data_IF_692924954804
#
_entry.id   IF_692924954804
#
_cell.length_a   1.000
_cell.length_b   1.000
_cell.length_c   1.000
_cell.angle_alpha   90.00
_cell.angle_beta   90.00
_cell.angle_gamma   90.00
#
_symmetry.space_group_name_H-M   'P 1'
#
loop_
_entity.id
_entity.type
_entity.pdbx_description
1 polymer ?
#
# COMPACT_ATOMS: atom_id res chain seq x y z
N UNK A 1 41.57 13.24 -12.55
CA UNK A 1 41.41 13.75 -13.15
C UNK A 1 39.98 14.30 -13.46
N UNK A 2 40.08 15.91 -13.59
CA UNK A 2 38.33 16.32 -13.70
C UNK A 2 37.85 15.95 -14.82
N UNK A 3 36.79 15.39 -14.93
CA UNK A 3 36.24 14.83 -16.23
C UNK A 3 35.52 15.98 -16.96
N UNK A 4 36.11 15.76 -17.96
CA UNK A 4 36.32 17.00 -19.25
C UNK A 4 35.06 17.20 -19.65
N UNK A 5 34.80 18.85 -18.94
CA UNK A 5 33.32 19.18 -19.62
C UNK A 5 32.93 18.56 -20.35
N UNK A 6 31.29 17.93 -19.71
CA UNK A 6 30.66 17.37 -21.05
C UNK A 6 30.40 18.30 -22.46
N UNK A 7 30.52 17.86 -23.65
CA UNK A 7 30.35 19.29 -24.59
C UNK A 7 29.15 19.57 -25.10
N UNK A 8 28.68 20.64 -24.23
CA UNK A 8 27.05 21.34 -24.59
C UNK A 8 26.96 22.07 -25.92
N UNK A 9 26.07 21.82 -26.69
CA UNK A 9 25.86 22.65 -27.63
C UNK A 9 24.45 23.35 -27.52
N UNK A 10 24.13 24.68 -27.47
CA UNK A 10 23.49 25.34 -27.40
C UNK A 10 22.14 25.32 -29.04
N UNK A 11 21.21 25.58 -28.78
CA UNK A 11 20.37 25.14 -30.06
C UNK A 11 19.08 26.16 -30.16
N UNK A 12 18.46 26.92 -30.91
CA UNK A 12 17.72 27.66 -30.87
C UNK A 12 16.38 27.44 -31.69
N UNK A 13 16.35 26.48 -32.50
CA UNK A 13 15.43 26.17 -33.52
C UNK A 13 16.00 24.11 -33.71
N UNK A 14 15.21 24.03 -34.54
CA UNK A 14 14.72 22.61 -34.93
C UNK A 14 15.80 21.79 -36.19
N UNK A 15 16.29 23.15 -36.78
CA UNK A 15 17.49 22.37 -37.85
C UNK A 15 18.60 22.39 -36.94
N UNK A 16 18.97 23.19 -35.46
CA UNK A 16 19.88 23.48 -35.41
C UNK A 16 20.30 22.10 -34.28
N UNK A 17 19.06 21.41 -33.37
CA UNK A 17 19.22 20.51 -32.55
C UNK A 17 19.07 19.31 -33.39
N UNK A 18 18.46 19.15 -34.84
CA UNK A 18 18.71 18.08 -35.82
C UNK A 18 20.29 17.98 -36.27
N UNK A 19 21.08 19.23 -36.63
CA UNK A 19 22.82 19.04 -36.61
C UNK A 19 23.68 19.01 -35.12
N UNK A 20 22.70 19.04 -34.60
CA UNK A 20 23.56 19.18 -32.88
C UNK A 20 23.26 17.15 -32.45
N UNK A 21 22.32 16.49 -32.47
CA UNK A 21 21.91 14.72 -32.44
C UNK A 21 23.21 14.48 -33.71
N UNK A 22 23.53 14.95 -34.67
CA UNK A 22 24.54 14.06 -35.51
C UNK A 22 25.99 14.22 -34.92
N UNK A 23 26.51 15.03 -34.38
CA UNK A 23 27.68 15.53 -33.81
C UNK A 23 27.90 14.89 -32.82
N UNK A 24 28.53 13.57 -32.85
CA UNK A 24 28.89 12.30 -31.52
C UNK A 24 29.79 13.07 -30.84
N UNK A 25 30.49 14.38 -30.84
CA UNK A 25 31.18 15.06 -29.85
C UNK A 25 30.12 16.10 -28.59
N UNK A 26 29.09 16.22 -28.90
CA UNK A 26 27.98 16.49 -28.12
C UNK A 26 27.66 15.63 -27.26
N UNK A 27 27.56 15.53 -26.15
CA UNK A 27 27.10 15.22 -25.25
C UNK A 27 25.99 15.58 -24.45
N UNK A 28 25.50 16.69 -24.24
CA UNK A 28 23.67 17.40 -24.10
C UNK A 28 24.27 18.83 -24.85
N UNK A 29 22.44 18.48 -25.25
CA UNK A 29 22.06 19.37 -26.43
C UNK A 29 20.78 20.38 -24.99
N UNK A 30 21.09 21.61 -25.22
CA UNK A 30 20.38 22.40 -24.07
C UNK A 30 19.83 23.77 -25.47
N UNK A 31 18.67 23.60 -25.37
CA UNK A 31 17.82 24.75 -26.08
C UNK A 31 17.88 25.97 -25.27
N UNK A 32 18.09 26.67 -26.30
CA UNK A 32 18.67 28.43 -25.96
C UNK A 32 17.16 29.41 -26.41
N UNK A 33 15.95 28.49 -26.54
CA UNK A 33 15.06 29.28 -26.75
C UNK A 33 13.91 28.38 -27.27
N UNK A 34 12.35 28.99 -27.19
CA UNK A 34 11.54 28.08 -27.48
C UNK A 34 11.54 28.00 -29.43
N UNK A 35 11.22 26.62 -29.45
CA UNK A 35 11.00 26.54 -30.83
C UNK A 35 9.49 25.14 -31.13
N UNK A 36 9.17 25.61 -32.81
CA UNK A 36 8.49 24.37 -32.55
C UNK A 36 8.61 23.50 -33.65
N UNK A 37 8.59 22.34 -33.37
CA UNK A 37 8.96 21.36 -34.01
C UNK A 37 9.08 19.59 -33.49
N UNK A 38 8.66 18.65 -34.37
CA UNK A 38 9.45 16.83 -33.71
C UNK A 38 11.11 17.27 -33.73
N UNK A 39 11.84 16.40 -33.10
CA UNK A 39 12.60 15.91 -32.72
C UNK A 39 12.95 14.46 -32.45
N UNK A 40 14.33 13.78 -32.75
CA UNK A 40 14.71 12.55 -32.68
C UNK A 40 15.88 12.89 -32.21
N UNK A 41 16.31 12.01 -30.93
CA UNK A 41 17.61 12.03 -30.24
C UNK A 41 17.84 10.23 -30.65
N UNK A 42 18.93 10.29 -31.74
CA UNK A 42 18.95 8.32 -32.37
C UNK A 42 20.55 8.26 -31.72
N UNK A 43 20.85 8.74 -31.06
CA UNK A 43 22.05 8.25 -29.75
C UNK A 43 22.08 8.16 -28.16
N UNK A 44 22.62 7.92 -27.48
CA UNK A 44 22.77 8.82 -26.00
C UNK A 44 23.16 10.37 -26.09
N UNK A 45 22.49 10.86 -25.92
CA UNK A 45 22.39 12.19 -25.49
C UNK A 45 22.06 12.92 -24.71
N UNK A 46 21.65 13.47 -23.67
CA UNK A 46 21.29 14.19 -22.58
C UNK A 46 20.61 15.87 -23.80
N UNK A 47 19.38 15.78 -23.16
CA UNK A 47 18.73 17.17 -23.56
C UNK A 47 18.44 17.82 -22.19
N UNK A 48 18.91 19.01 -22.32
CA UNK A 48 18.27 20.11 -21.10
C UNK A 48 17.34 21.28 -22.40
N UNK A 49 16.14 21.26 -21.67
CA UNK A 49 14.96 21.94 -22.58
C UNK A 49 15.45 23.79 -21.92
N UNK A 50 16.80 23.57 -21.20
CA UNK A 50 17.09 24.94 -20.56
C UNK A 50 15.83 26.13 -19.82
N UNK A 51 15.06 25.75 -19.79
CA UNK A 51 13.79 26.06 -19.08
C UNK A 51 13.25 26.46 -20.16
N UNK A 52 12.60 26.24 -21.46
CA UNK A 52 12.31 26.50 -22.21
C UNK A 52 11.06 25.64 -23.14
N UNK A 53 10.34 25.65 -24.13
CA UNK A 53 8.96 25.18 -24.28
C UNK A 53 9.43 24.52 -26.24
N UNK A 54 9.90 23.13 -26.14
CA UNK A 54 9.82 22.65 -27.21
C UNK A 54 8.11 22.03 -27.53
N UNK A 55 7.31 22.72 -28.33
CA UNK A 55 6.29 22.42 -29.27
C UNK A 55 6.12 21.93 -29.64
N UNK A 56 6.25 20.44 -29.59
CA UNK A 56 6.73 19.27 -30.49
C UNK A 56 6.32 17.83 -29.50
N UNK A 57 6.56 16.77 -30.36
CA UNK A 57 7.25 15.68 -29.98
C UNK A 57 8.91 15.60 -30.01
N UNK A 58 9.24 14.68 -28.58
CA UNK A 58 10.72 14.31 -28.64
C UNK A 58 10.87 12.77 -28.68
N UNK A 59 11.95 12.47 -28.93
CA UNK A 59 11.80 10.76 -29.24
C UNK A 59 13.09 10.47 -29.03
N UNK A 60 13.36 9.53 -27.76
CA UNK A 60 14.93 9.06 -28.80
C UNK A 60 14.69 7.41 -28.94
N UNK A 61 15.35 7.51 -29.50
CA UNK A 61 15.41 5.79 -30.26
C UNK A 61 17.12 5.67 -30.40
N UNK A 62 17.52 4.86 -30.13
CA UNK A 62 18.78 4.08 -30.00
C UNK A 62 19.03 2.98 -29.12
N UNK A 63 19.81 2.29 -29.61
CA UNK A 63 20.32 1.15 -29.26
C UNK A 63 21.63 1.08 -28.52
N UNK A 64 22.05 2.57 -28.38
CA UNK A 64 23.55 2.38 -27.66
C UNK A 64 23.40 2.24 -26.19
N UNK A 65 24.60 1.86 -25.10
CA UNK A 65 24.41 1.86 -23.89
C UNK A 65 24.66 2.85 -23.06
N UNK A 66 24.14 3.43 -22.35
CA UNK A 66 24.34 4.44 -21.10
C UNK A 66 23.15 4.96 -20.13
N UNK A 67 23.43 6.15 -19.92
CA UNK A 67 22.13 6.85 -19.77
C UNK A 67 21.72 8.68 -20.44
N UNK A 68 20.49 8.72 -20.73
CA UNK A 68 19.93 9.63 -20.97
C UNK A 68 19.21 9.97 -20.02
N UNK A 69 19.80 11.89 -20.29
CA UNK A 69 18.60 12.90 -19.16
C UNK A 69 18.39 13.54 -19.92
N UNK A 70 16.82 13.61 -19.88
CA UNK A 70 16.08 14.96 -20.23
C UNK A 70 15.66 16.06 -18.69
N UNK A 71 15.97 17.29 -18.82
CA UNK A 71 15.62 17.94 -17.89
C UNK A 71 15.63 19.45 -18.33
N UNK A 72 15.05 20.02 -17.82
CA UNK A 72 14.63 21.73 -17.31
C UNK A 72 14.12 22.03 -18.29
N UNK A 73 12.10 22.38 -18.53
CA UNK A 73 11.76 22.71 -19.26
C UNK A 73 10.45 22.29 -19.97
N UNK A 74 9.80 22.51 -20.69
CA UNK A 74 8.51 21.73 -21.14
C UNK A 74 8.40 21.31 -22.56
N UNK A 75 8.01 20.02 -22.74
CA UNK A 75 7.84 19.28 -24.06
C UNK A 75 6.08 19.36 -23.83
N UNK A 76 5.48 20.08 -25.05
CA UNK A 76 3.80 20.06 -24.84
C UNK A 76 3.36 18.71 -26.14
N UNK A 77 4.49 18.14 -26.41
CA UNK A 77 3.68 17.35 -27.61
C UNK A 77 4.04 15.75 -26.65
N UNK A 78 4.25 14.33 -27.74
CA UNK A 78 4.74 12.97 -26.63
C UNK A 78 6.10 13.23 -26.54
N UNK A 79 6.24 12.40 -25.36
CA UNK A 79 7.61 12.28 -25.41
C UNK A 79 8.00 10.32 -25.14
N UNK A 80 8.75 9.64 -26.45
CA UNK A 80 9.00 8.47 -26.77
C UNK A 80 9.73 8.08 -26.71
N UNK A 81 10.36 6.70 -25.87
CA UNK A 81 11.46 6.30 -25.35
C UNK A 81 11.70 5.11 -25.89
N UNK A 82 12.73 4.89 -26.73
CA UNK A 82 12.90 3.20 -27.96
C UNK A 82 14.46 3.53 -27.11
N UNK A 83 14.83 2.72 -26.04
CA UNK A 83 16.40 2.97 -25.47
C UNK A 83 16.86 1.92 -25.42
N UNK A 84 16.69 0.47 -25.68
CA UNK A 84 16.67 -1.13 -25.24
C UNK A 84 17.84 -1.09 -24.13
N UNK A 85 19.21 -0.81 -24.27
CA UNK A 85 20.15 -0.49 -23.62
C UNK A 85 20.70 0.46 -22.86
N UNK A 86 20.10 1.36 -22.72
CA UNK A 86 20.07 2.57 -21.77
C UNK A 86 18.99 2.94 -20.85
N UNK A 87 19.72 3.71 -19.74
CA UNK A 87 18.37 4.11 -18.57
C UNK A 87 18.06 5.26 -19.21
N UNK A 88 17.03 5.92 -18.43
CA UNK A 88 16.41 6.74 -18.55
C UNK A 88 15.55 7.55 -17.42
N UNK A 89 15.83 9.23 -17.23
CA UNK A 89 15.96 9.97 -16.72
C UNK A 89 15.36 11.05 -17.20
N UNK A 90 13.98 11.66 -16.26
CA UNK A 90 13.67 13.11 -16.49
C UNK A 90 13.83 13.84 -14.97
N UNK A 91 14.51 14.20 -15.31
CA UNK A 91 15.53 15.25 -14.21
C UNK A 91 14.88 16.81 -14.58
N UNK A 92 13.41 16.64 -14.28
CA UNK A 92 12.73 17.67 -13.65
C UNK A 92 12.18 18.39 -14.86
N UNK A 93 12.14 18.07 -16.26
CA UNK A 93 11.04 18.73 -17.34
C UNK A 93 9.90 18.12 -16.94
N UNK A 94 8.97 18.74 -18.01
CA UNK A 94 7.52 18.63 -17.65
C UNK A 94 7.03 18.43 -19.29
N UNK A 95 6.77 16.92 -19.00
CA UNK A 95 5.60 16.59 -20.26
C UNK A 95 4.58 16.86 -20.72
N UNK A 96 3.54 17.13 -20.96
CA UNK A 96 2.89 17.67 -21.31
C UNK A 96 1.93 16.64 -21.85
N UNK A 97 2.36 15.97 -23.19
CA UNK A 97 1.60 15.09 -23.54
C UNK A 97 1.71 13.72 -22.77
N UNK A 98 1.68 12.69 -23.84
CA UNK A 98 1.94 11.00 -23.29
C UNK A 98 3.31 11.06 -23.39
N UNK A 99 3.66 10.47 -21.88
CA UNK A 99 4.65 9.51 -22.31
C UNK A 99 4.71 8.09 -22.66
N UNK A 100 5.54 7.56 -23.93
CA UNK A 100 5.29 6.56 -24.19
C UNK A 100 7.14 5.67 -24.02
N UNK A 101 6.98 4.28 -23.45
CA UNK A 101 8.04 3.89 -23.13
C UNK A 101 8.07 2.73 -23.71
N UNK A 102 8.67 2.71 -24.54
CA UNK A 102 8.85 1.28 -25.96
C UNK A 102 9.51 0.14 -25.36
N UNK A 103 11.07 1.11 -24.86
CA UNK A 103 11.78 -0.04 -24.54
C UNK A 103 12.77 0.62 -23.55
N UNK A 104 13.01 0.43 -22.63
CA UNK A 104 14.51 1.08 -22.04
C UNK A 104 15.26 0.40 -21.48
N UNK A 105 16.32 -0.12 -20.96
CA UNK A 105 17.14 -1.21 -20.19
C UNK A 105 16.72 -1.33 -18.91
N UNK A 106 16.62 -3.13 -18.79
CA UNK A 106 16.00 -3.66 -17.85
C UNK A 106 15.82 -2.60 -16.70
N UNK A 107 14.83 -2.94 -15.77
CA UNK A 107 14.64 -2.05 -14.67
C UNK A 107 15.35 -0.65 -14.10
N UNK A 108 15.14 0.64 -15.82
CA UNK A 108 15.19 1.40 -15.56
C UNK A 108 14.19 2.40 -16.32
N UNK A 109 13.71 3.45 -15.70
CA UNK A 109 13.20 4.50 -15.61
C UNK A 109 12.76 5.55 -14.38
N UNK A 110 13.32 6.82 -14.35
CA UNK A 110 12.85 7.47 -13.19
C UNK A 110 12.61 9.24 -13.81
N UNK A 111 11.26 8.92 -13.00
CA UNK A 111 10.83 10.43 -13.31
C UNK A 111 10.92 11.04 -11.86
N UNK A 112 11.41 12.67 -11.84
CA UNK A 112 11.98 13.46 -11.09
C UNK A 112 11.09 14.74 -11.63
N UNK A 113 10.34 14.72 -12.49
CA UNK A 113 9.24 15.81 -13.36
C UNK A 113 8.14 15.71 -12.97
N UNK A 114 7.49 16.18 -14.37
CA UNK A 114 6.25 16.01 -14.41
C UNK A 114 6.04 15.73 -15.68
N UNK A 115 5.09 14.29 -15.10
CA UNK A 115 4.75 14.07 -16.75
C UNK A 115 3.04 13.71 -16.57
N UNK A 116 2.51 14.45 -18.17
CA UNK A 116 0.89 13.87 -18.59
C UNK A 116 0.56 12.55 -18.13
N UNK A 117 0.25 11.83 -18.89
CA UNK A 117 -0.25 10.18 -19.31
C UNK A 117 1.11 9.66 -19.42
N UNK A 118 1.24 8.74 -18.83
CA UNK A 118 1.75 7.47 -19.31
C UNK A 118 1.81 6.21 -20.15
N UNK A 119 2.41 5.66 -21.42
CA UNK A 119 1.79 4.77 -21.54
C UNK A 119 2.93 3.63 -21.93
N UNK A 120 3.54 2.22 -21.12
CA UNK A 120 4.02 1.35 -20.92
C UNK A 120 4.36 -0.01 -21.87
N UNK A 121 4.40 0.41 -23.01
CA UNK A 121 4.94 -1.00 -23.65
C UNK A 121 5.85 -2.00 -24.07
N UNK A 122 6.74 -1.53 -23.28
CA UNK A 122 7.88 -2.74 -23.44
C UNK A 122 7.56 -4.33 -22.65
N UNK A 123 7.92 -4.88 -23.98
CA UNK A 123 7.89 -6.29 -23.94
C UNK A 123 9.11 -6.89 -22.75
N UNK A 124 10.07 -6.46 -22.58
CA UNK A 124 11.20 -6.79 -22.15
C UNK A 124 11.10 -6.31 -20.82
N UNK A 125 10.61 -5.44 -20.62
CA UNK A 125 10.05 -5.17 -18.63
C UNK A 125 10.83 -3.82 -18.35
N UNK A 126 9.69 -3.24 -17.67
CA UNK A 126 10.55 -2.13 -17.39
C UNK A 126 9.58 -1.75 -15.61
N UNK A 127 11.10 -1.20 -15.26
CA UNK A 127 10.90 -0.62 -13.58
C UNK A 127 10.77 1.26 -14.02
N UNK A 128 9.56 1.45 -13.45
CA UNK A 128 9.11 3.01 -13.48
C UNK A 128 9.18 3.52 -12.02
N UNK A 129 9.38 4.38 -11.91
CA UNK A 129 9.89 5.23 -10.46
C UNK A 129 9.81 6.26 -10.55
N UNK A 130 8.08 7.02 -9.99
CA UNK A 130 8.04 8.41 -9.87
C UNK A 130 8.53 8.71 -8.56
N UNK A 131 9.64 9.23 -8.46
CA UNK A 131 10.41 10.16 -7.51
C UNK A 131 9.50 10.98 -6.57
N UNK A 132 9.69 11.30 -5.78
CA UNK A 132 9.35 12.04 -4.73
C UNK A 132 9.13 13.39 -4.71
N UNK A 133 7.72 14.15 -4.92
CA UNK A 133 7.84 15.26 -5.86
C UNK A 133 7.37 15.63 -7.46
N UNK A 134 8.15 14.55 -7.93
CA UNK A 134 7.49 14.29 -9.18
C UNK A 134 6.18 14.11 -9.18
N UNK A 135 5.19 15.24 -10.29
CA UNK A 135 3.94 14.54 -10.88
C UNK A 135 4.04 13.51 -11.83
N UNK A 136 2.97 12.95 -11.96
CA UNK A 136 2.55 11.87 -12.56
C UNK A 136 1.02 12.11 -13.25
N UNK A 137 0.34 11.82 -14.31
CA UNK A 137 -0.83 11.88 -15.03
C UNK A 137 -1.28 10.16 -14.95
N UNK A 138 -2.65 9.82 -15.25
CA UNK A 138 -2.67 8.38 -15.23
C UNK A 138 -1.40 7.49 -16.28
N UNK A 139 -1.57 6.17 -15.79
CA UNK A 139 -0.30 5.31 -16.26
C UNK A 139 -0.98 4.28 -16.97
N UNK A 140 -1.13 3.98 -17.98
CA UNK A 140 -1.62 2.57 -18.75
C UNK A 140 -0.63 1.57 -19.37
N UNK A 141 -0.65 0.15 -18.39
CA UNK A 141 0.53 -0.68 -18.23
C UNK A 141 -0.49 -1.39 -19.64
N UNK A 142 -0.06 -1.23 -21.01
CA UNK A 142 -0.46 -1.73 -22.07
C UNK A 142 0.99 -3.18 -22.58
N UNK A 143 1.75 -3.91 -21.87
CA UNK A 143 2.62 -4.53 -22.43
C UNK A 143 2.23 -6.51 -21.69
N UNK A 144 2.78 -7.19 -22.02
CA UNK A 144 2.86 -8.65 -21.43
C UNK A 144 4.21 -8.86 -20.58
N UNK A 145 5.13 -8.02 -20.98
CA UNK A 145 6.74 -7.99 -19.88
C UNK A 145 6.20 -7.40 -18.67
N UNK A 146 6.90 -7.38 -17.64
CA UNK A 146 6.65 -7.63 -16.14
C UNK A 146 7.43 -6.33 -15.80
N UNK A 147 6.14 -5.00 -15.45
CA UNK A 147 6.46 -4.32 -14.94
C UNK A 147 6.35 -3.91 -13.54
N UNK A 148 7.83 -3.20 -13.13
CA UNK A 148 7.89 -2.77 -11.46
C UNK A 148 7.18 -1.25 -11.04
N UNK A 149 6.07 -0.72 -10.70
CA UNK A 149 6.08 0.32 -10.20
C UNK A 149 6.25 0.93 -9.29
N UNK A 150 6.81 1.84 -9.23
CA UNK A 150 7.45 2.23 -7.59
C UNK A 150 6.94 4.39 -7.28
N UNK A 151 6.68 4.83 -6.50
CA UNK A 151 6.78 5.91 -5.98
C UNK A 151 4.85 6.13 -5.73
N UNK A 152 4.32 7.07 -5.74
CA UNK A 152 2.97 7.53 -5.80
C UNK A 152 2.57 7.87 -7.33
N UNK A 153 1.49 6.93 -6.97
CA UNK A 153 0.52 7.02 -8.73
C UNK A 153 -0.90 7.23 -8.50
N UNK A 154 -1.68 8.17 -9.75
CA UNK A 154 -2.99 8.15 -9.17
C UNK A 154 -3.54 6.75 -9.71
N UNK A 155 -4.17 6.91 -11.47
CA UNK A 155 -4.50 5.88 -12.07
C UNK A 155 -3.72 5.17 -12.46
N UNK A 156 -3.72 4.16 -12.51
CA UNK A 156 -2.95 2.90 -13.26
C UNK A 156 -4.15 1.87 -13.67
N UNK A 157 -4.27 2.08 -15.11
CA UNK A 157 -4.63 0.98 -15.66
C UNK A 157 -4.23 0.08 -16.88
N UNK A 158 -4.50 -1.88 -16.53
CA UNK A 158 -3.75 -2.51 -17.08
C UNK A 158 -4.41 -3.15 -18.29
N UNK A 159 -4.08 -2.78 -19.68
CA UNK A 159 -4.77 -3.45 -20.81
C UNK A 159 -3.85 -4.45 -21.65
N UNK A 160 -2.58 -5.21 -21.08
CA UNK A 160 -1.94 -5.81 -21.47
C UNK A 160 -1.91 -7.18 -20.29
N UNK A 161 -1.58 -8.90 -21.21
CA UNK A 161 -1.68 -9.77 -20.23
C UNK A 161 -0.69 -9.65 -19.50
N UNK A 162 -0.25 -9.14 -18.49
CA UNK A 162 1.03 -9.60 -17.85
C UNK A 162 1.04 -9.52 -16.10
N UNK A 163 2.16 -9.49 -15.58
CA UNK A 163 2.87 -9.22 -14.61
C UNK A 163 2.98 -7.76 -14.03
N UNK A 164 2.65 -7.13 -12.89
CA UNK A 164 2.25 -5.83 -12.33
C UNK A 164 3.11 -6.40 -10.74
N UNK A 165 4.18 -5.69 -10.82
CA UNK A 165 4.87 -6.12 -9.29
C UNK A 165 5.03 -4.36 -8.62
N UNK A 166 4.50 -4.36 -7.32
CA UNK A 166 4.51 -3.05 -6.82
C UNK A 166 5.41 -3.34 -5.27
N UNK A 167 6.78 -3.41 -5.56
CA UNK A 167 7.48 -3.74 -4.04
C UNK A 167 6.96 -2.89 -2.70
N UNK A 168 7.84 -3.71 -1.90
CA UNK A 168 7.84 -2.69 -0.60
C UNK A 168 8.76 -2.27 -0.32
N UNK A 169 9.22 -1.16 -0.50
CA UNK A 169 10.37 -0.21 -0.29
C UNK A 169 10.05 1.62 -0.67
N UNK A 170 10.87 1.81 0.85
CA UNK A 170 10.82 3.37 1.05
C UNK A 170 10.24 4.35 0.51
N UNK A 171 9.71 4.75 -0.43
CA UNK A 171 8.67 5.70 -1.01
C UNK A 171 7.93 5.94 -1.12
N UNK A 172 7.12 5.31 0.02
CA UNK A 172 5.59 5.17 0.54
C UNK A 172 5.05 5.02 -1.52
N UNK A 173 5.35 3.83 -1.90
CA UNK A 173 4.64 3.73 -3.26
C UNK A 173 3.21 3.26 -2.68
N UNK A 174 2.82 4.27 -3.66
CA UNK A 174 1.03 3.84 -3.17
C UNK A 174 0.04 4.18 -4.66
N UNK A 175 -0.58 3.73 -5.12
CA UNK A 175 -1.63 3.34 -6.14
C UNK A 175 -3.04 3.95 -5.68
N UNK A 176 -3.91 4.69 -6.14
CA UNK A 176 -5.25 5.47 -5.86
C UNK A 176 -6.46 4.33 -6.47
N UNK A 177 -5.82 4.00 -7.76
CA UNK A 177 -7.01 2.96 -8.78
C UNK A 177 -5.99 2.41 -9.14
N UNK A 178 -5.79 0.87 -9.19
CA UNK A 178 -5.58 0.22 -9.80
C UNK A 178 -6.88 -0.47 -11.20
N UNK A 179 -6.67 -0.63 -12.01
CA UNK A 179 -7.95 -1.08 -12.72
C UNK A 179 -7.58 -2.07 -13.73
N UNK A 180 -7.84 -3.26 -13.81
CA UNK A 180 -7.29 -4.41 -14.62
C UNK A 180 -8.63 -4.79 -15.96
N UNK A 181 -8.08 -4.47 -17.08
CA UNK A 181 -8.81 -4.48 -18.04
C UNK A 181 -8.72 -5.88 -18.82
N UNK A 182 -7.72 -6.02 -18.70
CA UNK A 182 -6.87 -7.20 -18.78
C UNK A 182 -6.54 -8.23 -17.76
N UNK A 183 -6.21 -9.95 -18.08
CA UNK A 183 -5.67 -10.78 -17.00
C UNK A 183 -4.08 -10.11 -16.22
N UNK A 184 -3.91 -10.26 -14.95
CA UNK A 184 -3.03 -9.31 -14.37
C UNK A 184 -2.67 -10.03 -13.24
N UNK A 185 -1.30 -10.52 -12.92
CA UNK A 185 -0.55 -11.06 -11.63
C UNK A 185 -0.57 -10.01 -10.80
N UNK A 186 -0.90 -9.53 -10.06
CA UNK A 186 -0.34 -8.34 -9.21
C UNK A 186 -0.26 -8.97 -7.96
N UNK A 187 1.91 -8.49 -7.89
CA UNK A 187 2.19 -8.69 -7.27
C UNK A 187 2.43 -7.17 -5.74
N UNK A 188 1.11 -7.34 -4.93
CA UNK A 188 1.06 -5.93 -4.84
C UNK A 188 1.89 -6.18 -3.12
N UNK A 189 2.89 -5.28 -3.28
CA UNK A 189 3.81 -5.21 -1.69
C UNK A 189 3.76 -4.00 -0.92
N UNK A 190 3.06 -3.13 -1.38
CA UNK A 190 2.54 -1.80 -1.13
C UNK A 190 0.94 -1.42 -0.35
N UNK A 191 0.84 -0.21 -0.34
CA UNK A 191 -0.64 0.26 -0.67
C UNK A 191 -1.43 0.34 -1.62
N UNK A 192 -2.32 0.11 -2.40
CA UNK A 192 -3.50 -0.14 -3.45
C UNK A 192 -4.93 0.64 -2.62
N UNK A 193 -5.97 1.44 -3.06
CA UNK A 193 -6.48 2.14 -2.74
C UNK A 193 -7.91 1.56 -3.17
N UNK A 194 -7.98 1.27 -4.26
CA UNK A 194 -8.80 0.47 -5.39
C UNK A 194 -8.51 -0.65 -6.28
N UNK A 195 -8.64 -1.88 -6.49
CA UNK A 195 -8.75 -2.74 -7.24
C UNK A 195 -10.01 -2.74 -8.24
N UNK A 196 -10.05 -2.33 -9.34
CA UNK A 196 -10.88 -2.54 -10.30
C UNK A 196 -10.65 -2.81 -11.72
N UNK A 197 -11.97 -2.92 -12.38
CA UNK A 197 -11.81 -3.35 -13.89
C UNK A 197 -12.62 -4.44 -13.97
N UNK A 198 -12.31 -5.08 -15.51
CA UNK A 198 -13.30 -6.68 -16.22
C UNK A 198 -12.69 -7.54 -16.16
N UNK A 199 -11.21 -7.37 -15.93
CA UNK A 199 -10.54 -9.03 -15.90
C UNK A 199 -10.29 -9.28 -14.77
N UNK A 200 -10.02 -10.59 -14.37
CA UNK A 200 -9.44 -11.66 -13.23
C UNK A 200 -8.55 -10.87 -13.16
N UNK A 201 -7.87 -10.69 -11.51
CA UNK A 201 -7.10 -10.30 -11.10
C UNK A 201 -6.46 -11.50 -10.14
N UNK A 202 -4.88 -11.76 -10.29
CA UNK A 202 -4.48 -12.57 -8.92
C UNK A 202 -3.57 -11.76 -8.33
N UNK A 203 -3.99 -11.60 -7.10
CA UNK A 203 -3.42 -10.95 -6.11
C UNK A 203 -2.48 -11.98 -5.17
N UNK A 204 -1.20 -11.10 -4.92
CA UNK A 204 -0.08 -11.67 -4.16
C UNK A 204 0.70 -10.96 -3.39
N UNK A 205 1.87 -11.05 -2.59
CA UNK A 205 2.25 -10.28 -1.71
C UNK A 205 1.87 -9.66 -0.42
N UNK A 206 2.61 -8.58 0.33
CA UNK A 206 2.57 -8.54 1.69
C UNK A 206 1.40 -7.04 1.85
N UNK A 207 1.46 -6.31 0.47
CA UNK A 207 0.77 -5.39 0.45
C UNK A 207 -0.79 -4.85 0.90
N UNK A 208 -1.70 -4.10 1.16
CA UNK A 208 -3.04 -3.62 1.37
C UNK A 208 -3.62 -3.32 0.10
N UNK A 209 -4.54 -3.89 0.40
CA UNK A 209 -5.56 -3.46 -0.52
C UNK A 209 -7.17 -2.86 -0.19
N UNK A 210 -7.64 -1.60 0.15
CA UNK A 210 -8.78 -0.88 0.50
C UNK A 210 -9.68 -1.92 0.46
N UNK A 211 -10.01 -1.34 -1.00
CA UNK A 211 -11.10 -1.43 -1.96
C UNK A 211 -11.17 -2.94 -2.92
N UNK A 212 -12.54 -3.47 -3.44
CA UNK A 212 -12.29 -4.28 -4.57
C UNK A 212 -13.41 -3.96 -5.36
N UNK A 213 -13.65 -3.92 -6.34
CA UNK A 213 -15.02 -3.00 -7.00
C UNK A 213 -14.67 -3.89 -8.28
N UNK A 214 -13.70 -5.01 -8.57
CA UNK A 214 -13.74 -5.52 -10.07
C UNK A 214 -14.67 -6.29 -10.28
N UNK A 215 -15.56 -6.49 -11.70
CA UNK A 215 -16.59 -7.02 -12.39
C UNK A 215 -15.80 -8.79 -12.18
N UNK A 216 -15.10 -8.62 -12.23
CA UNK A 216 -14.56 -10.30 -12.11
C UNK A 216 -14.10 -10.92 -10.97
N UNK A 217 -13.28 -11.93 -10.61
CA UNK A 217 -12.87 -12.57 -9.61
C UNK A 217 -11.47 -12.25 -9.30
N UNK A 218 -11.26 -11.07 -8.07
CA UNK A 218 -9.74 -10.89 -7.62
C UNK A 218 -9.55 -12.22 -6.57
N UNK A 219 -8.67 -12.79 -6.96
CA UNK A 219 -8.02 -13.94 -6.35
C UNK A 219 -7.37 -13.30 -5.65
N UNK A 220 -7.12 -13.54 -4.36
CA UNK A 220 -6.02 -13.31 -3.38
C UNK A 220 -5.35 -14.44 -3.18
N UNK A 221 -4.11 -14.97 -3.53
CA UNK A 221 -3.12 -16.19 -3.01
C UNK A 221 -2.15 -15.64 -1.94
N UNK A 222 -2.17 -14.19 -1.41
CA UNK A 222 -1.18 -13.59 -0.57
C UNK A 222 -1.49 -14.62 1.22
N UNK A 223 -2.50 -15.48 1.19
CA UNK A 223 -3.15 -15.48 2.48
C UNK A 223 -4.36 -14.47 3.51
N UNK A 224 -3.39 -13.50 2.53
CA UNK A 224 -4.62 -12.06 3.12
C UNK A 224 -5.70 -12.33 3.22
N UNK A 225 -6.79 -13.08 3.72
CA UNK A 225 -8.31 -13.21 3.56
C UNK A 225 -9.00 -11.44 4.32
N UNK A 226 -7.60 -11.26 5.30
CA UNK A 226 -8.40 -9.54 6.35
C UNK A 226 -7.31 -8.75 5.89
N UNK A 227 -7.78 -7.29 6.25
CA UNK A 227 -6.65 -6.44 6.15
C UNK A 227 -6.56 -5.50 7.36
N UNK A 228 -5.46 -4.85 7.54
CA UNK A 228 -5.89 -3.73 8.79
C UNK A 228 -5.06 -2.23 8.21
N UNK A 229 -5.76 -1.23 7.93
CA UNK A 229 -5.47 -0.01 7.50
C UNK A 229 -5.62 0.73 8.93
N UNK A 230 -4.17 1.46 9.31
CA UNK A 230 -4.18 2.49 10.11
C UNK A 230 -5.35 3.90 9.66
N UNK A 231 -5.55 4.39 10.32
CA UNK A 231 -6.21 5.71 9.60
C UNK A 231 -5.15 7.06 10.43
N UNK A 232 -4.34 6.80 11.47
CA UNK A 232 -3.77 7.84 11.65
C UNK A 232 -2.47 7.21 12.51
N UNK A 233 -1.81 8.06 13.05
CA UNK A 233 -1.56 7.65 14.10
C UNK A 233 -1.55 7.42 15.75
N UNK A 234 -1.08 7.86 16.65
CA UNK A 234 -1.48 8.09 18.25
C UNK A 234 -1.71 9.51 18.54
N UNK A 235 -3.06 9.55 18.80
CA UNK A 235 -2.88 11.03 19.75
C UNK A 235 -3.53 10.63 21.02
N UNK A 236 -2.60 11.56 22.25
CA UNK A 236 -2.45 11.75 23.47
C UNK A 236 -3.54 12.84 23.80
N UNK A 237 -4.82 12.17 24.86
CA UNK A 237 -5.93 13.17 24.61
C UNK A 237 -6.00 13.05 26.24
N UNK A 238 -5.86 14.22 27.38
CA UNK A 238 -5.76 13.89 28.67
C UNK A 238 -4.78 13.15 29.37
N UNK A 239 -5.20 12.02 29.59
CA UNK A 239 -4.87 10.83 30.18
C UNK A 239 -4.87 9.50 29.29
N UNK A 240 -5.27 9.65 27.93
CA UNK A 240 -5.85 8.65 27.37
C UNK A 240 -5.54 8.92 25.57
N UNK A 241 -4.61 7.57 25.11
CA UNK A 241 -4.29 7.37 23.94
C UNK A 241 -5.30 7.09 22.96
N UNK A 242 -5.53 7.63 21.78
CA UNK A 242 -6.44 7.51 20.82
C UNK A 242 -5.99 7.48 19.29
N UNK A 243 -6.85 6.51 18.26
CA UNK A 243 -6.52 6.22 17.54
C UNK A 243 -7.71 5.69 16.25
N UNK A 244 -7.29 5.16 15.29
CA UNK A 244 -8.37 4.36 14.49
C UNK A 244 -7.68 3.58 12.88
N UNK A 245 -8.59 2.72 13.21
CA UNK A 245 -8.14 1.90 11.74
C UNK A 245 -9.30 1.24 11.29
N UNK A 246 -9.29 0.46 10.22
CA UNK A 246 -10.01 -0.14 9.49
C UNK A 246 -9.87 -1.60 9.24
N UNK A 247 -10.66 -2.27 9.64
CA UNK A 247 -10.51 -3.88 9.38
C UNK A 247 -11.50 -3.87 8.61
N UNK A 248 -11.32 -4.42 7.73
CA UNK A 248 -11.95 -5.17 6.00
C UNK A 248 -10.90 -6.94 5.90
N UNK A 249 -11.97 -7.41 4.72
CA UNK A 249 -11.75 -8.79 4.18
C UNK A 249 -12.17 -8.35 2.40
N UNK A 250 -11.30 -8.80 1.78
CA UNK A 250 -11.52 -8.68 0.24
C UNK A 250 -12.07 -10.14 -0.13
N UNK A 251 -11.73 -11.48 0.30
CA UNK A 251 -13.08 -12.22 -0.63
C UNK A 251 -13.84 -12.71 1.17
N UNK A 252 -14.01 -12.26 1.63
CA UNK A 252 -14.42 -12.83 3.34
C UNK A 252 -14.06 -13.96 4.06
N UNK A 253 -13.87 -13.15 5.48
CA UNK A 253 -13.27 -14.08 6.23
C UNK A 253 -14.10 -14.53 7.67
N UNK A 254 -14.33 -15.82 7.85
CA UNK A 254 -14.62 -15.82 8.94
C UNK A 254 -16.66 -16.04 8.59
N UNK A 255 -16.93 -16.31 7.88
CA UNK A 255 -18.37 -16.34 7.09
C UNK A 255 -18.63 -18.13 6.96
N UNK A 256 -18.41 -18.85 7.89
CA UNK A 256 -18.61 -20.23 7.57
C UNK A 256 -20.58 -20.24 8.14
N UNK A 257 -20.37 -21.92 8.01
CA UNK A 257 -21.48 -21.99 8.76
C UNK A 257 -21.83 -21.37 10.26
N UNK A 258 -23.55 -21.07 10.56
CA UNK A 258 -23.69 -20.41 11.69
C UNK A 258 -24.21 -21.86 12.35
N UNK A 259 -24.23 -21.24 14.03
CA UNK A 259 -24.68 -21.83 14.74
C UNK A 259 -26.30 -20.89 14.98
N UNK A 260 -27.63 -21.31 14.57
CA UNK A 260 -28.52 -19.82 14.93
C UNK A 260 -29.11 -20.36 16.28
N UNK A 261 -28.57 -19.57 17.33
CA UNK A 261 -29.64 -19.46 18.56
C UNK A 261 -31.22 -19.32 18.44
N UNK A 262 -31.71 -20.40 18.68
CA UNK A 262 -33.22 -20.14 18.57
C UNK A 262 -33.91 -19.29 20.11
N UNK A 263 -33.14 -18.35 20.53
CA UNK A 263 -33.91 -17.54 21.95
C UNK A 263 -33.33 -16.26 21.96
N UNK A 264 -33.88 -15.12 22.10
CA UNK A 264 -34.42 -13.95 21.82
C UNK A 264 -32.78 -13.60 23.04
N UNK A 265 -31.76 -12.95 22.36
CA UNK A 265 -30.46 -12.68 23.27
C UNK A 265 -29.06 -14.00 23.43
N UNK A 266 -29.92 -15.13 22.51
CA UNK A 266 -28.73 -15.94 22.45
C UNK A 266 -27.54 -15.60 21.73
N UNK A 267 -26.12 -16.51 21.50
CA UNK A 267 -25.12 -16.25 20.77
C UNK A 267 -25.34 -17.40 19.16
N UNK A 268 -25.00 -16.40 18.37
CA UNK A 268 -24.90 -17.15 16.97
C UNK A 268 -23.19 -16.92 16.67
N UNK A 269 -22.88 -18.46 16.62
CA UNK A 269 -21.40 -18.30 16.17
C UNK A 269 -20.98 -18.91 15.24
N UNK A 270 -19.55 -18.45 14.45
CA UNK A 270 -19.34 -18.65 12.96
C UNK A 270 -17.80 -20.02 13.49
N UNK A 271 -18.27 -21.11 13.44
CA UNK A 271 -17.00 -22.09 13.39
C UNK A 271 -15.38 -21.84 13.05
N UNK A 272 -15.64 -20.92 12.06
CA UNK A 272 -14.32 -20.31 11.94
C UNK A 272 -14.18 -18.50 11.59
N UNK A 273 -14.85 -18.41 12.96
CA UNK A 273 -15.12 -16.87 13.22
C UNK A 273 -13.64 -15.99 13.14
N UNK A 274 -14.13 -14.87 12.24
CA UNK A 274 -12.34 -13.69 12.51
C UNK A 274 -12.47 -12.85 13.67
N UNK A 275 -11.17 -12.66 14.47
CA UNK A 275 -11.12 -11.98 15.68
C UNK A 275 -9.46 -10.61 15.13
N UNK A 276 -9.35 -10.04 16.03
CA UNK A 276 -7.93 -9.10 16.78
C UNK A 276 -7.71 -9.59 17.42
N UNK A 277 -6.48 -10.32 17.35
CA UNK A 277 -5.69 -10.91 18.29
C UNK A 277 -4.68 -9.74 18.60
N UNK A 278 -4.54 -8.91 19.93
CA UNK A 278 -4.41 -7.60 20.61
C UNK A 278 -3.18 -8.39 21.69
N UNK A 279 -1.82 -7.48 21.27
CA UNK A 279 -0.97 -7.80 21.82
C UNK A 279 -0.29 -6.36 22.37
N UNK A 280 0.63 -6.73 23.85
CA UNK A 280 1.42 -5.27 23.98
C UNK A 280 2.77 -5.35 24.53
N UNK A 281 3.68 -5.16 23.77
CA UNK A 281 5.59 -5.14 24.51
C UNK A 281 5.91 -3.83 24.84
N UNK A 282 6.86 -4.01 25.58
CA UNK A 282 8.19 -2.80 25.93
C UNK A 282 9.16 -3.15 25.01
N UNK A 283 9.61 -2.33 24.62
CA UNK A 283 11.17 -2.58 24.03
C UNK A 283 12.19 -2.84 24.32
N UNK A 284 12.98 -4.12 23.80
CA UNK A 284 13.68 -4.44 24.31
C UNK A 284 13.67 -6.03 25.09
N UNK A 285 12.25 -6.00 25.23
CA UNK A 285 11.79 -7.25 26.15
C UNK A 285 11.56 -8.33 25.02
N UNK A 286 11.95 -9.84 25.61
CA UNK A 286 11.79 -10.82 24.88
C UNK A 286 9.79 -11.46 24.66
N UNK A 287 9.35 -10.61 25.53
CA UNK A 287 8.49 -11.49 25.53
C UNK A 287 7.30 -10.30 25.73
N UNK A 288 5.60 -10.71 25.41
CA UNK A 288 4.52 -9.67 25.63
C UNK A 288 4.55 -9.56 26.55
N UNK A 289 4.14 -8.22 27.23
CA UNK A 289 3.62 -7.92 29.09
C UNK A 289 2.02 -8.31 28.94
N UNK A 290 1.63 -8.70 30.48
CA UNK A 290 0.33 -8.98 30.52
C UNK A 290 -0.14 -7.34 29.86
N UNK A 291 -1.35 -7.28 29.53
CA UNK A 291 -2.07 -6.42 29.72
C UNK A 291 -2.64 -5.52 31.11
N UNK A 292 -3.10 -5.99 31.84
CA UNK A 292 -3.03 -5.19 33.20
C UNK A 292 -2.17 -4.68 33.80
N UNK A 293 -0.72 -5.21 33.49
CA UNK A 293 -0.14 -4.53 33.59
C UNK A 293 1.04 -3.47 33.21
N UNK A 294 0.29 -3.24 31.97
CA UNK A 294 0.71 -2.26 31.08
C UNK A 294 -0.33 -0.97 30.84
N UNK A 295 -1.92 -1.41 30.91
CA UNK A 295 -2.77 -0.79 30.45
C UNK A 295 -3.77 -0.67 31.54
N UNK A 296 -4.21 0.37 31.96
CA UNK A 296 -5.28 0.19 33.30
C UNK A 296 -7.06 0.00 32.18
N UNK A 297 -6.82 0.89 30.61
CA UNK A 297 -8.30 0.56 29.80
C UNK A 297 -7.54 0.59 28.78
N UNK A 298 -8.39 -0.36 28.00
CA UNK A 298 -8.82 -0.44 26.53
C UNK A 298 -9.65 -0.85 25.84
N UNK A 299 -9.87 0.32 25.09
CA UNK A 299 -11.64 0.06 24.35
C UNK A 299 -11.47 -0.17 23.17
N UNK A 300 -12.36 -0.38 22.27
CA UNK A 300 -12.24 -0.52 20.31
C UNK A 300 -14.16 -0.43 20.71
N UNK A 301 -14.16 0.26 19.91
CA UNK A 301 -15.47 0.91 18.87
C UNK A 301 -15.52 0.85 17.85
N UNK A 302 -16.28 0.00 17.08
CA UNK A 302 -16.63 -0.56 15.51
C UNK A 302 -17.67 0.10 15.21
N UNK A 303 -17.55 1.15 14.20
CA UNK A 303 -19.03 1.78 12.98
C UNK A 303 -19.49 2.62 14.55
N UNK A 304 -19.25 3.49 14.98
CA UNK A 304 -19.82 4.63 16.15
C UNK A 304 -20.10 3.93 16.77
N UNK A 305 -20.34 1.94 16.65
CA UNK A 305 -21.64 1.58 17.71
C UNK A 305 -21.16 1.53 19.49
N UNK A 306 -21.71 0.65 20.18
CA UNK A 306 -21.06 0.70 21.28
C UNK A 306 -19.58 0.16 21.94
N UNK A 307 -19.13 0.94 22.60
CA UNK A 307 -17.56 0.94 22.52
C UNK A 307 -17.53 -0.25 24.02
N UNK A 308 -16.86 -1.20 23.16
CA UNK A 308 -16.11 -2.67 24.16
C UNK A 308 -15.10 -2.36 24.87
N UNK A 309 -15.18 -2.66 26.14
CA UNK A 309 -13.52 -2.14 27.36
C UNK A 309 -13.54 -3.61 27.11
N UNK A 310 -12.18 -3.99 26.48
CA UNK A 310 -11.40 -5.56 26.78
C UNK A 310 -10.22 -5.47 27.76
N UNK A 311 -10.72 -4.27 28.69
CA UNK A 311 -9.33 -4.39 29.66
C UNK A 311 -10.02 -5.39 30.83
N UNK A 312 -8.90 -6.05 31.28
CA UNK A 312 -9.22 -6.85 32.81
C UNK A 312 -9.57 -8.30 32.51
N UNK A 313 -9.38 -8.94 33.40
CA UNK A 313 -9.04 -10.70 33.45
C UNK A 313 -10.56 -10.28 34.05
N UNK A 314 -11.06 -11.73 33.79
CA UNK A 314 -12.68 -12.10 34.23
C UNK A 314 -13.48 -11.22 34.94
N UNK A 315 -14.18 -10.20 34.29
CA UNK A 315 -14.95 -9.44 35.66
C UNK A 315 -16.39 -10.36 36.28
N UNK A 316 -16.13 -9.95 37.32
CA UNK A 316 -16.84 -10.64 38.25
C UNK A 316 -18.78 -10.91 37.97
N UNK A 317 -19.35 -10.28 37.21
CA UNK A 317 -20.82 -10.48 36.68
C UNK A 317 -20.57 -11.34 35.44
N UNK A 318 -19.78 -12.02 34.97
CA UNK A 318 -19.38 -13.21 33.71
C UNK A 318 -19.49 -12.39 32.38
N UNK A 319 -19.08 -11.29 32.12
CA UNK A 319 -18.88 -10.26 31.27
C UNK A 319 -17.64 -9.90 30.70
N UNK A 320 -16.88 -10.02 29.49
CA UNK A 320 -16.06 -9.70 28.50
C UNK A 320 -14.49 -10.23 28.99
N UNK A 321 -13.88 -10.76 27.75
CA UNK A 321 -13.84 -10.07 26.64
C UNK A 321 -14.34 -11.44 25.35
N UNK A 322 -15.28 -11.71 24.51
CA UNK A 322 -15.81 -12.20 24.10
C UNK A 322 -15.82 -13.58 24.46
N UNK A 323 -16.38 -13.92 25.50
CA UNK A 323 -17.31 -15.55 26.04
C UNK A 323 -16.56 -16.81 25.91
N UNK A 324 -15.60 -15.89 26.29
CA UNK A 324 -14.13 -17.28 26.79
C UNK A 324 -14.88 -18.40 27.97
N UNK A 325 -14.41 -19.39 27.86
CA UNK A 325 -14.35 -20.55 29.26
C UNK A 325 -15.54 -21.18 29.46
N UNK A 326 -16.78 -20.66 28.94
CA UNK A 326 -18.17 -21.25 29.06
C UNK A 326 -18.54 -22.38 28.63
N UNK A 327 -18.80 -23.41 29.19
CA UNK A 327 -19.45 -24.82 28.08
C UNK A 327 -20.64 -24.20 27.40
N UNK A 328 -21.05 -23.90 26.42
CA UNK A 328 -22.12 -23.42 25.49
C UNK A 328 -22.77 -24.97 25.49
N UNK A 329 -24.14 -25.08 25.25
CA UNK A 329 -24.88 -26.42 25.14
C UNK A 329 -24.30 -26.67 23.64
N UNK A 330 -23.64 -26.26 22.59
CA UNK A 330 -22.94 -26.75 21.61
C UNK A 330 -21.61 -26.50 21.35
N UNK A 331 -20.72 -27.19 21.89
CA UNK A 331 -19.49 -27.43 21.61
C UNK A 331 -18.93 -26.43 20.12
N UNK A 332 -19.29 -27.11 19.68
CA UNK A 332 -18.80 -27.32 17.79
C UNK A 332 -18.89 -26.05 17.10
N UNK A 333 -19.16 -24.77 18.12
CA UNK A 333 -19.48 -23.84 16.83
C UNK A 333 -19.05 -22.90 17.91
N UNK A 334 -18.33 -23.13 19.29
CA UNK A 334 -17.96 -21.84 20.29
C UNK A 334 -16.82 -21.20 19.56
N UNK A 335 -16.16 -20.21 19.77
CA UNK A 335 -15.03 -19.73 19.78
C UNK A 335 -14.32 -19.84 20.78
N UNK A 336 -13.54 -21.06 20.69
CA UNK A 336 -12.26 -21.15 21.71
C UNK A 336 -11.17 -20.97 21.68
N UNK A 337 -10.74 -19.89 21.89
CA UNK A 337 -8.85 -19.64 21.79
C UNK A 337 -8.23 -19.96 23.13
N UNK A 338 -6.73 -20.62 22.72
CA UNK A 338 -6.64 -20.54 24.02
C UNK A 338 -5.73 -19.52 24.82
N UNK A 339 -6.40 -19.33 26.33
CA UNK A 339 -5.89 -19.16 27.27
C UNK A 339 -4.97 -19.95 28.40
N UNK A 340 -3.72 -19.96 27.86
CA UNK A 340 -2.71 -20.30 28.76
C UNK A 340 -1.29 -19.73 28.23
N UNK A 341 -1.10 -18.71 28.74
CA UNK A 341 0.51 -17.99 28.86
C UNK A 341 0.47 -17.17 27.44
N UNK A 342 -0.43 -16.94 27.24
CA UNK A 342 -0.40 -15.55 25.91
C UNK A 342 -0.80 -14.31 26.45
N UNK A 343 0.05 -13.28 26.82
CA UNK A 343 -0.21 -12.26 27.28
C UNK A 343 -0.81 -11.13 25.55
N UNK A 344 -2.22 -11.72 25.54
CA UNK A 344 -2.72 -11.40 24.42
C UNK A 344 -4.27 -10.87 24.75
N UNK A 345 -4.65 -10.03 23.89
CA UNK A 345 -6.50 -9.61 24.25
C UNK A 345 -7.03 -10.13 22.90
N UNK A 346 -8.54 -10.47 23.04
CA UNK A 346 -9.36 -10.93 21.51
C UNK A 346 -10.35 -10.16 21.12
N UNK A 347 -10.49 -9.54 20.11
CA UNK A 347 -11.71 -9.02 19.52
C UNK A 347 -12.02 -9.54 18.40
N UNK A 348 -13.78 -9.60 18.89
CA UNK A 348 -13.89 -10.83 17.41
C UNK A 348 -15.38 -10.65 17.54
N UNK A 349 -16.82 -10.15 18.54
CA UNK A 349 -17.79 -10.66 18.89
C UNK A 349 -18.57 -9.10 19.05
N UNK A 350 -19.60 -8.77 18.06
CA UNK A 350 -20.53 -8.04 18.18
C UNK A 350 -21.94 -8.24 18.97
N UNK A 351 -22.28 -7.56 20.28
CA UNK A 351 -23.90 -7.45 20.70
C UNK A 351 -24.66 -7.04 20.26
N UNK A 352 -25.37 -7.86 19.72
CA UNK A 352 -27.35 -7.51 19.06
C UNK A 352 -28.04 -7.83 20.23
N UNK A 353 -28.93 -6.73 20.53
CA UNK A 353 -29.53 -7.45 21.88
C UNK A 353 -31.08 -7.93 21.26
N UNK A 354 -31.41 -7.96 19.88
CA UNK A 354 -32.15 -8.13 19.34
C UNK A 354 -32.22 -10.14 18.73
N UNK A 355 -30.89 -9.89 17.92
CA UNK A 355 -31.05 -11.18 17.19
C UNK A 355 -29.56 -12.27 18.05
N UNK A 356 -29.50 -11.82 19.35
CA UNK A 356 -28.13 -12.40 19.17
C UNK A 356 -26.96 -12.02 19.28
N UNK A 357 -25.72 -12.79 20.16
CA UNK A 357 -24.29 -12.25 19.45
C UNK A 357 -23.60 -12.81 18.72
N UNK A 358 -23.35 -12.08 17.56
CA UNK A 358 -22.46 -13.13 16.79
C UNK A 358 -20.76 -12.82 16.64
N UNK A 359 -19.77 -13.78 16.55
CA UNK A 359 -18.84 -13.78 16.33
C UNK A 359 -18.69 -13.38 15.31
N UNK A 360 -17.51 -12.40 14.67
CA UNK A 360 -17.54 -11.42 13.82
C UNK A 360 -17.13 -12.12 12.41
N UNK A 361 -17.87 -12.18 11.31
CA UNK A 361 -17.70 -12.54 10.04
C UNK A 361 -17.30 -11.43 8.84
N UNK A 362 -16.58 -11.79 7.91
CA UNK A 362 -17.01 -10.65 7.13
C UNK A 362 -17.05 -11.55 5.58
N UNK A 363 -18.28 -10.63 5.00
CA UNK A 363 -18.30 -10.56 3.86
C UNK A 363 -16.78 -10.10 2.71
N UNK A 364 -17.16 -10.81 1.40
CA UNK A 364 -16.02 -10.10 0.62
C UNK A 364 -16.54 -8.67 0.46
N UNK A 365 -15.38 -7.58 0.52
CA UNK A 365 -15.39 -6.14 0.48
C UNK A 365 -15.65 -5.66 1.58
N UNK A 366 -16.62 -6.04 2.54
CA UNK A 366 -16.92 -5.44 3.66
C UNK A 366 -15.67 -5.33 4.69
N UNK A 367 -16.08 -3.63 5.17
CA UNK A 367 -15.35 -3.03 5.81
C UNK A 367 -15.89 -2.44 7.24
N UNK A 368 -14.93 -2.17 8.12
CA UNK A 368 -15.50 -1.59 9.32
C UNK A 368 -14.35 -0.65 10.31
N UNK A 369 -14.67 0.51 10.53
CA UNK A 369 -13.67 1.34 11.19
C UNK A 369 -13.82 0.88 12.57
N UNK A 370 -12.39 0.64 13.17
CA UNK A 370 -12.35 0.72 14.96
C UNK A 370 -11.34 1.83 15.35
N UNK A 371 -12.07 2.52 16.29
CA UNK A 371 -11.78 3.34 17.06
C UNK A 371 -10.73 2.51 18.06
N UNK A 372 -9.49 3.26 18.38
CA UNK A 372 -9.30 2.53 19.58
C UNK A 372 -8.96 4.00 20.56
N UNK A 373 -9.42 3.05 22.07
CA UNK A 373 -8.52 4.27 22.89
C UNK A 373 -8.08 3.22 24.24
N UNK A 374 -7.00 4.07 24.66
CA UNK A 374 -6.34 3.06 25.63
C UNK A 374 -5.61 3.95 26.71
N UNK A 375 -5.41 3.90 28.06
CA UNK A 375 -4.90 4.34 29.02
C UNK A 375 -3.68 3.54 29.58
N UNK A 376 -2.43 4.07 29.30
CA UNK A 376 -1.42 3.26 30.36
C UNK A 376 -1.63 3.48 31.94
N UNK A 377 -1.04 2.16 32.54
CA UNK A 377 -1.10 1.97 33.84
C UNK A 377 -0.07 3.53 34.77
N UNK A 378 -0.75 3.66 35.68
CA UNK A 378 0.36 4.35 36.41
C UNK A 378 1.12 3.70 37.03
N UNK A 379 2.54 4.13 37.24
CA UNK A 379 3.96 3.58 37.84
C UNK A 379 4.23 2.87 36.53
N UNK A 380 3.86 2.93 35.37
CA UNK A 380 4.69 1.73 34.38
C UNK A 380 6.09 2.53 34.14
N UNK A 381 6.85 1.46 33.68
CA UNK A 381 8.31 2.00 33.98
C UNK A 381 8.70 2.67 33.09
N UNK A 382 9.09 3.42 32.58
CA UNK A 382 10.06 4.39 31.44
C UNK A 382 10.50 3.76 30.33
N UNK A 383 10.05 4.42 29.09
CA UNK A 383 10.53 3.32 28.03
C UNK A 383 9.29 3.12 27.29
N UNK A 384 9.55 2.89 25.62
CA UNK A 384 8.44 2.69 24.70
C UNK A 384 7.88 0.96 24.17
N UNK A 385 7.10 1.30 24.08
CA UNK A 385 5.61 0.04 24.53
C UNK A 385 5.04 0.13 23.08
N UNK A 386 4.89 -1.22 22.48
CA UNK A 386 4.31 -1.27 21.19
C UNK A 386 3.09 -2.08 21.51
N UNK A 387 2.16 -1.64 20.91
CA UNK A 387 0.68 -2.46 20.54
C UNK A 387 0.83 -2.66 19.58
N UNK A 388 0.52 -4.39 19.14
CA UNK A 388 0.06 -4.92 17.86
C UNK A 388 -1.10 -5.49 17.83
N UNK A 389 -1.59 -5.27 16.49
CA UNK A 389 -2.81 -6.31 16.19
C UNK A 389 -2.94 -6.73 14.74
N UNK A 390 -3.26 -7.94 15.06
CA UNK A 390 -3.12 -9.28 13.96
C UNK A 390 -4.28 -9.40 13.74
N UNK A 391 -5.14 -9.28 12.74
CA UNK A 391 -6.44 -10.29 12.20
C UNK A 391 -5.97 -11.67 11.84
N UNK A 392 -6.99 -12.07 12.42
CA UNK A 392 -7.19 -13.93 12.76
C UNK A 392 -8.45 -14.03 12.02
N UNK A 393 -8.34 -15.86 11.85
CA UNK A 393 -9.55 -16.61 11.56
C UNK A 393 -9.33 -17.98 12.42
N UNK A 394 -10.58 -18.02 13.03
CA UNK A 394 -10.43 -19.51 14.10
C UNK A 394 -10.22 -20.91 12.65
N UNK A 395 -9.12 -21.71 12.96
CA UNK A 395 -9.16 -22.57 12.58
C UNK A 395 -9.70 -23.68 12.95
N UNK A 396 -9.48 -24.08 14.51
CA UNK A 396 -9.98 -24.89 15.12
C UNK A 396 -10.29 -24.79 16.80
N UNK A 397 -10.22 -25.51 17.99
CA UNK A 397 -10.70 -25.27 18.93
C UNK A 397 -9.80 -23.98 20.14
N UNK A 398 -8.32 -23.81 19.54
CA UNK A 398 -7.77 -23.24 20.45
C UNK A 398 -6.73 -22.72 19.07
N UNK A 399 -6.87 -22.51 17.67
CA UNK A 399 -5.88 -22.00 17.28
C UNK A 399 -6.19 -21.09 16.21
N UNK A 400 -6.06 -20.25 15.75
CA UNK A 400 -6.03 -19.05 14.81
C UNK A 400 -5.41 -19.25 13.99
N UNK A 401 -5.39 -18.80 12.14
CA UNK A 401 -3.99 -18.05 11.49
C UNK A 401 -4.74 -17.18 11.24
N UNK A 402 -3.23 -16.02 11.50
CA UNK A 402 -3.36 -15.10 10.75
C UNK A 402 -3.88 -14.58 8.86
N UNK A 403 -5.03 -13.96 8.74
CA UNK A 403 -5.29 -13.81 7.93
C UNK A 403 -5.39 -12.60 7.33
N UNK A 404 -4.10 -11.76 7.53
CA UNK A 404 -3.38 -10.85 7.15
C UNK A 404 -2.12 -9.79 7.97
N UNK A 405 -1.66 -8.69 7.19
CA UNK A 405 -0.77 -7.97 8.19
C UNK A 405 -1.26 -7.37 9.46
N UNK A 406 -0.06 -7.59 10.43
CA UNK A 406 -0.61 -7.22 12.22
C UNK A 406 -0.50 -5.36 11.52
N UNK A 407 -0.69 -4.67 12.53
CA UNK A 407 -0.61 -3.24 12.62
C UNK A 407 -0.26 -2.89 13.81
N UNK A 408 1.08 -2.10 13.95
CA UNK A 408 1.43 -1.51 15.00
C UNK A 408 1.06 -0.02 15.94
N UNK A 409 1.21 0.51 17.13
CA UNK A 409 1.54 1.38 17.50
C UNK A 409 1.88 1.93 18.59
N UNK A 410 2.49 2.64 18.60
CA UNK A 410 3.55 3.01 19.75
C UNK A 410 3.58 3.92 20.83
N UNK A 411 3.68 3.94 22.28
CA UNK A 411 3.39 4.59 23.21
C UNK A 411 4.65 4.91 24.01
N UNK A 412 5.14 5.97 24.52
CA UNK A 412 6.14 5.98 25.36
C UNK A 412 5.63 6.89 26.41
N UNK A 413 6.85 6.16 27.88
CA UNK A 413 6.56 6.58 29.33
C UNK A 413 8.28 7.25 29.40
N UNK A 414 7.65 8.56 29.72
CA UNK A 414 8.46 9.83 30.07
C UNK A 414 9.35 9.20 31.33
N UNK A 415 10.53 9.73 31.84
CA UNK A 415 10.94 9.55 33.22
C UNK A 415 10.08 10.82 33.84
N UNK A 416 9.69 10.89 35.33
CA UNK A 416 9.27 11.98 36.34
C UNK A 416 10.16 13.58 35.89
N UNK A 417 9.46 14.28 36.07
CA UNK A 417 10.65 15.38 35.94
C UNK A 417 11.67 15.56 37.09
N UNK A 418 12.90 16.08 37.48
CA UNK A 418 13.74 15.98 37.72
C UNK A 418 13.27 17.11 39.04
N UNK A 419 12.79 17.23 40.33
CA UNK A 419 12.21 18.31 41.16
C UNK A 419 13.67 18.93 41.08
#
# INVERSE_FOLDING_TARGET
MPTPPSATKVVTNKAQFDAAVKNTAIKTIKLGANFTGNVTADRVVNVDLGGHTLTGNLEFNTTQSGTITLSNGTVTGTLTIDTVNASFVNDGATVQGTTTIVNVAPGTFTNKGTLGAVKITDADGTRFVNATGATIGAVEVATAGNVTLEGSLGDVTVTGDGTVNIPTITNNASIQNFKADSEVKLINNATVAEVSGTAPVTLTGTGTVEEVTNSNPVVNESNQDAYLTKSGDLTLNQDRYESSFKWGSINGVGSGEKSAHTSPGGYNYFGNGAYLDITVKKDGEQSNAKFDDVLSQLTLQTNGGTTDDISGGAKTDGRQPADWGKSTANPSFATRLKESGSNAVFYGVRQNNTNGVATVGFNAGEKRDVNLTFSPKDGLAEGTYTITIQPKQQTGETTGKPTGNPITYTFTILAPPVE
#
